data_IF_305834890661
#
_entry.id   IF_305834890661
#
_cell.length_a   1.000
_cell.length_b   1.000
_cell.length_c   1.000
_cell.angle_alpha   90.00
_cell.angle_beta   90.00
_cell.angle_gamma   90.00
#
_symmetry.space_group_name_H-M   'P 1'
#
loop_
_entity.id
_entity.type
_entity.pdbx_description
1 polymer ?
#
# COMPACT_ATOMS: atom_id res chain seq x y z
N UNK A 1 -9.56 -25.85 5.67
CA UNK A 1 -7.76 -25.80 5.16
C UNK A 1 -6.73 -25.04 5.68
N UNK A 2 -6.37 -25.63 6.24
CA UNK A 2 -4.95 -25.69 7.46
C UNK A 2 -4.15 -24.49 6.90
N UNK A 3 -3.97 -23.70 7.38
CA UNK A 3 -3.15 -22.60 6.64
C UNK A 3 -1.98 -23.22 6.95
N UNK A 4 -0.98 -23.18 5.47
CA UNK A 4 0.16 -23.76 5.49
C UNK A 4 1.24 -22.80 5.17
N UNK A 5 2.63 -22.53 5.99
CA UNK A 5 3.69 -22.21 5.72
C UNK A 5 3.77 -20.78 4.81
N UNK A 6 3.48 -21.95 3.34
CA UNK A 6 3.44 -21.01 2.07
C UNK A 6 2.59 -20.27 2.03
N UNK A 7 1.56 -19.97 2.73
CA UNK A 7 -0.33 -19.76 2.61
C UNK A 7 0.26 -18.49 3.50
N UNK A 8 0.64 -18.54 4.38
CA UNK A 8 1.41 -17.29 5.58
C UNK A 8 2.43 -16.17 4.17
N UNK A 9 2.69 -16.76 4.17
CA UNK A 9 4.10 -16.14 3.29
C UNK A 9 3.14 -15.31 2.20
N UNK A 10 2.57 -15.63 1.00
CA UNK A 10 1.53 -15.75 0.12
C UNK A 10 1.00 -14.03 0.41
N UNK A 11 0.22 -14.38 1.80
CA UNK A 11 -0.64 -13.38 2.14
C UNK A 11 0.23 -12.07 2.84
N UNK A 12 1.11 -12.11 3.08
CA UNK A 12 2.37 -11.10 3.58
C UNK A 12 2.74 -10.74 2.32
N UNK A 13 3.47 -11.49 1.20
CA UNK A 13 3.70 -10.29 -0.32
C UNK A 13 2.08 -10.10 -0.66
N UNK A 14 1.20 -10.50 -1.11
CA UNK A 14 0.00 -9.75 -1.44
C UNK A 14 -0.41 -8.36 -0.57
N UNK A 15 -0.32 -8.65 1.05
CA UNK A 15 -0.19 -7.43 1.71
C UNK A 15 0.71 -6.00 1.48
N UNK A 16 1.84 -6.89 1.09
CA UNK A 16 2.86 -5.32 0.42
C UNK A 16 2.52 -5.17 -0.79
N UNK A 17 1.83 -5.80 -1.39
CA UNK A 17 1.97 -5.15 -3.07
C UNK A 17 0.68 -4.53 -3.16
N UNK A 18 -0.32 -4.76 -2.26
CA UNK A 18 -1.12 -3.71 -2.14
C UNK A 18 -1.15 -2.82 -0.82
N UNK A 19 -0.58 -2.69 -0.49
CA UNK A 19 0.02 -1.21 0.43
C UNK A 19 1.01 -0.33 -0.88
N UNK A 20 1.70 -1.17 -2.06
CA UNK A 20 2.43 -0.50 -2.35
C UNK A 20 1.79 0.41 -3.71
N UNK A 21 1.11 -0.75 -4.18
CA UNK A 21 -0.40 0.11 -5.29
C UNK A 21 -1.18 0.76 -4.90
N UNK A 22 -2.00 0.39 -3.40
CA UNK A 22 -2.50 1.41 -3.03
C UNK A 22 -1.71 2.70 -2.77
N UNK A 23 -0.74 3.28 -2.62
CA UNK A 23 -0.19 4.64 -2.47
C UNK A 23 -0.46 5.83 -3.37
N UNK A 24 -0.54 5.23 -4.95
CA UNK A 24 -1.37 5.71 -5.62
C UNK A 24 -2.51 6.08 -5.61
N UNK A 25 -3.34 5.16 -5.02
CA UNK A 25 -4.50 5.16 -4.78
C UNK A 25 -5.20 6.50 -4.00
N UNK A 26 -4.01 6.33 -2.58
CA UNK A 26 -4.10 7.32 -1.69
C UNK A 26 -3.70 8.70 -2.35
N UNK A 27 -2.88 8.44 -2.98
CA UNK A 27 -2.14 10.33 -3.60
C UNK A 27 -3.54 11.02 -4.22
N UNK A 28 -4.08 10.01 -5.27
CA UNK A 28 -5.07 10.89 -6.03
C UNK A 28 -6.38 11.22 -5.40
N UNK A 29 -6.52 10.04 -4.05
CA UNK A 29 -7.85 10.56 -3.35
C UNK A 29 -7.58 11.82 -2.16
N UNK A 30 -6.21 11.85 -1.49
CA UNK A 30 -6.03 13.08 -1.26
C UNK A 30 -5.45 14.08 -2.24
N UNK A 31 -5.06 14.29 -2.91
CA UNK A 31 -4.85 15.38 -4.31
C UNK A 31 -6.99 15.68 -4.34
N UNK A 32 -7.54 15.02 -4.74
CA UNK A 32 -8.71 15.05 -5.29
C UNK A 32 -9.36 16.13 -3.88
N UNK A 33 -9.51 15.75 -2.33
CA UNK A 33 -9.84 16.16 -1.29
C UNK A 33 -9.82 17.86 -1.16
N UNK A 34 -7.88 17.67 -1.05
CA UNK A 34 -7.32 19.11 -1.23
C UNK A 34 -7.97 19.92 -2.54
N UNK A 35 -8.40 19.23 -3.43
CA UNK A 35 -8.12 20.35 -4.82
C UNK A 35 -6.50 20.80 -5.17
N UNK A 36 -5.52 20.28 -4.66
CA UNK A 36 -3.87 20.75 -5.00
C UNK A 36 -3.65 19.46 -5.67
N UNK A 37 -2.57 19.01 -5.84
CA UNK A 37 -1.40 18.02 -6.43
C UNK A 37 -0.63 18.12 -5.50
N UNK A 38 -0.98 17.60 -4.44
CA UNK A 38 0.06 17.23 -2.99
C UNK A 38 0.51 15.83 -3.02
N UNK A 39 1.47 15.81 -2.55
CA UNK A 39 2.09 14.15 -2.35
C UNK A 39 1.86 13.96 -0.88
N UNK A 40 0.66 13.27 -0.36
CA UNK A 40 1.27 13.17 1.18
C UNK A 40 2.30 12.67 1.79
N UNK A 41 2.41 12.92 3.14
CA UNK A 41 3.65 12.02 4.01
C UNK A 41 3.50 10.53 3.67
N UNK A 42 2.12 10.55 3.89
CA UNK A 42 1.76 8.96 3.90
C UNK A 42 1.89 8.17 3.00
N UNK A 43 2.05 8.47 1.42
CA UNK A 43 2.92 8.13 0.16
C UNK A 43 4.05 7.47 0.69
N UNK A 44 5.21 8.07 1.34
CA UNK A 44 6.64 7.55 2.00
C UNK A 44 6.17 6.59 3.09
N UNK A 45 5.16 6.61 3.35
CA UNK A 45 4.93 5.48 4.49
C UNK A 45 4.99 4.50 4.03
N UNK A 46 3.59 4.18 2.85
CA UNK A 46 3.33 3.60 2.29
C UNK A 46 4.21 2.92 1.74
N UNK A 47 5.39 3.72 0.56
CA UNK A 47 6.55 2.92 -0.12
C UNK A 47 7.35 2.50 0.90
N UNK A 48 7.81 2.48 2.58
CA UNK A 48 8.74 1.96 2.67
C UNK A 48 8.20 0.47 3.35
N UNK A 49 6.68 0.32 4.02
CA UNK A 49 5.61 -0.40 4.14
C UNK A 49 5.53 -1.16 3.39
N UNK A 50 5.70 -1.30 2.31
CA UNK A 50 5.43 -2.18 0.68
C UNK A 50 6.20 -2.59 -0.31
N UNK A 51 7.54 -2.00 0.31
CA UNK A 51 8.96 -2.37 -0.14
C UNK A 51 9.47 -4.00 0.55
N UNK A 52 8.69 -4.34 1.06
CA UNK A 52 8.70 -5.75 1.19
C UNK A 52 7.93 -7.15 0.53
#
# INVERSE_FOLDING_TARGET
MMLTRETLWLLVGFAGQVAFTGRFVLQWLYSEYKKRSVIPTNFWYLSIVGST
#
